data_IF_442878783692
#
_entry.id   IF_442878783692
#
_cell.length_a   1.000
_cell.length_b   1.000
_cell.length_c   1.000
_cell.angle_alpha   90.00
_cell.angle_beta   90.00
_cell.angle_gamma   90.00
#
_symmetry.space_group_name_H-M   'P 1'
#
loop_
_entity.id
_entity.type
_entity.pdbx_description
1 polymer ?
#
# COMPACT_ATOMS: atom_id res chain seq x y z
N UNK A 1 10.42 -3.96 17.64
CA UNK A 1 11.11 -3.98 16.15
C UNK A 1 12.08 -4.40 16.12
N UNK A 2 13.31 -4.53 15.21
CA UNK A 2 14.54 -4.24 14.76
C UNK A 2 14.77 -2.36 14.40
N UNK A 3 16.36 -1.80 15.09
CA UNK A 3 16.28 -0.88 14.72
C UNK A 3 16.79 -0.14 13.32
N UNK A 4 17.07 -1.28 12.13
CA UNK A 4 17.56 -1.70 11.18
C UNK A 4 16.56 -2.54 10.37
N UNK A 5 16.53 -2.43 9.05
CA UNK A 5 15.80 -3.71 8.17
C UNK A 5 16.85 -3.71 7.15
N UNK A 6 17.68 -5.22 7.17
CA UNK A 6 18.47 -5.45 5.83
C UNK A 6 17.45 -6.61 5.06
N UNK A 7 16.88 -7.51 6.04
CA UNK A 7 16.57 -8.74 5.60
C UNK A 7 14.69 -8.34 6.13
N UNK A 8 14.10 -8.86 5.46
CA UNK A 8 12.15 -8.92 5.71
C UNK A 8 12.01 -10.59 5.58
N UNK A 9 11.22 -11.50 6.67
CA UNK A 9 10.78 -12.71 6.84
C UNK A 9 9.45 -12.36 7.28
N UNK A 10 8.32 -13.24 6.06
CA UNK A 10 7.53 -13.29 5.87
C UNK A 10 6.76 -13.90 7.44
N UNK A 11 7.56 -15.13 8.70
CA UNK A 11 7.13 -15.49 9.31
C UNK A 11 6.46 -14.72 10.11
N UNK A 12 7.64 -13.17 10.36
CA UNK A 12 6.74 -12.33 11.15
C UNK A 12 5.45 -11.88 11.29
N UNK A 13 5.16 -11.51 9.51
CA UNK A 13 3.55 -11.42 9.09
C UNK A 13 2.63 -12.54 9.89
N UNK A 14 3.34 -14.02 9.44
CA UNK A 14 2.53 -15.30 9.61
C UNK A 14 1.89 -15.22 11.30
N UNK A 15 2.91 -14.73 12.29
CA UNK A 15 2.79 -14.62 13.95
C UNK A 15 1.64 -13.88 14.09
N UNK A 16 1.32 -12.40 13.44
CA UNK A 16 0.94 -11.26 13.54
C UNK A 16 -0.80 -12.10 12.70
N UNK A 17 -0.68 -12.31 11.52
CA UNK A 17 -1.58 -12.97 10.96
C UNK A 17 -2.51 -14.16 11.88
N UNK A 18 -1.70 -15.17 12.48
CA UNK A 18 -2.17 -16.24 13.40
C UNK A 18 -2.75 -15.40 14.86
N UNK A 19 -1.94 -14.56 15.28
CA UNK A 19 -2.59 -13.35 16.77
C UNK A 19 -3.86 -13.18 16.23
N UNK A 20 -4.15 -12.74 15.38
CA UNK A 20 -5.25 -11.49 14.63
C UNK A 20 -6.30 -12.96 14.62
N UNK A 21 -5.87 -14.27 13.71
CA UNK A 21 -6.97 -14.94 13.85
C UNK A 21 -7.39 -15.71 14.94
N UNK A 22 -6.74 -15.96 15.95
CA UNK A 22 -7.61 -16.17 17.37
C UNK A 22 -7.96 -15.49 18.67
N UNK A 23 -7.70 -14.27 17.56
CA UNK A 23 -8.68 -13.35 18.90
C UNK A 23 -10.59 -13.86 18.30
N UNK A 24 -11.35 -13.61 19.84
CA UNK A 24 -12.39 -14.12 19.96
C UNK A 24 -13.70 -13.34 19.35
N UNK A 25 -13.27 -11.71 18.55
CA UNK A 25 -14.09 -10.64 17.94
C UNK A 25 -13.72 -11.21 16.35
N UNK A 26 -12.90 -12.04 16.09
CA UNK A 26 -12.63 -11.96 14.29
C UNK A 26 -13.23 -13.28 13.73
N UNK A 27 -14.24 -12.92 12.88
CA UNK A 27 -14.36 -14.08 12.11
C UNK A 27 -13.12 -14.87 11.12
N UNK A 28 -13.27 -15.76 11.28
CA UNK A 28 -12.69 -17.38 10.98
C UNK A 28 -12.54 -17.59 9.71
N UNK A 29 -13.28 -16.52 8.69
CA UNK A 29 -13.54 -16.34 7.29
C UNK A 29 -12.54 -15.40 6.44
N UNK A 30 -11.27 -15.29 6.85
CA UNK A 30 -10.24 -14.91 6.88
C UNK A 30 -10.06 -13.28 6.87
N UNK A 31 -9.06 -12.91 6.50
CA UNK A 31 -8.19 -11.42 6.88
C UNK A 31 -8.27 -10.81 5.71
N UNK A 32 -8.63 -9.46 5.91
CA UNK A 32 -8.31 -8.29 4.45
C UNK A 32 -6.99 -7.64 5.57
N UNK A 33 -6.24 -7.61 3.95
CA UNK A 33 -4.79 -6.62 4.55
C UNK A 33 -5.21 -5.13 3.60
N UNK A 34 -4.82 -4.29 4.13
CA UNK A 34 -4.93 -2.52 3.04
C UNK A 34 -3.52 -2.03 3.42
N UNK A 35 -2.83 -1.85 2.23
CA UNK A 35 -1.29 -1.21 2.15
C UNK A 35 -1.39 -0.47 1.50
N UNK A 36 -0.15 0.15 1.42
CA UNK A 36 0.41 1.61 1.19
C UNK A 36 1.57 1.56 0.93
N UNK A 37 2.36 1.83 -0.45
CA UNK A 37 3.63 2.14 -0.85
C UNK A 37 4.63 0.62 -0.51
N UNK A 38 5.37 0.68 -0.37
CA UNK A 38 6.17 -0.14 0.09
C UNK A 38 5.86 -1.30 0.93
N UNK A 39 4.79 -1.29 1.91
CA UNK A 39 4.05 -2.31 2.34
C UNK A 39 2.98 -3.43 1.72
N UNK A 40 2.73 -2.90 0.29
CA UNK A 40 1.93 -3.25 -0.93
C UNK A 40 2.72 -4.71 -1.18
N UNK A 41 4.08 -4.64 -1.34
CA UNK A 41 4.92 -5.63 -1.74
C UNK A 41 4.69 -6.92 -0.32
N UNK A 42 5.06 -6.74 0.46
CA UNK A 42 4.33 -7.47 1.77
C UNK A 42 3.24 -7.82 1.68
N UNK A 43 2.08 -7.23 1.25
CA UNK A 43 0.67 -7.39 1.57
C UNK A 43 0.52 -8.26 0.07
N UNK A 44 1.13 -8.15 -0.68
CA UNK A 44 1.02 -9.26 -2.18
C UNK A 44 2.07 -10.75 -2.00
N UNK A 45 2.71 -10.35 -1.07
CA UNK A 45 3.64 -11.46 -0.75
C UNK A 45 2.52 -12.20 0.54
N UNK A 46 2.13 -11.45 1.75
CA UNK A 46 1.39 -11.97 2.13
C UNK A 46 -0.21 -12.81 1.55
N UNK A 47 -0.66 -12.59 0.74
CA UNK A 47 -1.10 -13.42 -0.06
C UNK A 47 -1.02 -14.41 -0.91
N UNK A 48 0.63 -14.18 -1.34
CA UNK A 48 1.27 -15.43 -2.07
C UNK A 48 1.30 -16.63 -1.45
N UNK A 49 1.81 -16.27 -0.21
CA UNK A 49 2.20 -17.34 0.50
C UNK A 49 1.34 -18.13 2.04
N UNK A 50 0.81 -17.27 2.12
CA UNK A 50 0.52 -17.24 3.56
C UNK A 50 -1.19 -17.68 3.39
N UNK A 51 -1.55 -18.91 4.28
CA UNK A 51 -2.96 -18.94 4.46
C UNK A 51 -3.98 -18.19 4.61
N UNK A 52 -5.57 -17.87 3.80
CA UNK A 52 -6.54 -17.26 4.73
C UNK A 52 -6.51 -16.00 5.10
N UNK A 53 -5.99 -15.67 3.53
CA UNK A 53 -6.05 -14.08 3.08
C UNK A 53 -7.34 -14.15 2.86
N UNK A 54 -8.61 -13.32 2.97
CA UNK A 54 -9.88 -13.13 2.13
C UNK A 54 -9.62 -11.99 0.97
N UNK A 55 -9.01 -10.87 0.97
CA UNK A 55 -9.09 -9.46 0.60
C UNK A 55 -7.60 -8.84 0.47
N UNK A 56 -7.00 -8.48 -0.34
CA UNK A 56 -6.11 -7.52 -0.65
C UNK A 56 -6.09 -6.06 -0.93
N UNK A 57 -5.73 -4.99 -0.95
CA UNK A 57 -5.97 -3.92 -0.79
C UNK A 57 -4.36 -2.54 -1.00
N UNK A 58 -3.81 -2.78 -2.43
CA UNK A 58 -2.90 -2.34 -2.81
C UNK A 58 -2.88 -0.71 -3.07
N UNK A 59 -2.69 -0.24 -2.45
CA UNK A 59 -2.67 1.72 -2.62
C UNK A 59 -1.40 2.11 -3.38
N UNK A 60 -0.88 2.11 -4.21
CA UNK A 60 -0.04 3.29 -4.83
C UNK A 60 1.22 1.92 -4.82
N UNK A 61 1.02 0.54 -4.99
CA UNK A 61 1.75 -0.36 -4.34
C UNK A 61 2.58 -0.52 -5.90
N UNK A 62 4.02 -1.08 -5.48
CA UNK A 62 4.89 -2.29 -6.39
C UNK A 62 4.63 -3.69 -6.30
N UNK A 63 4.96 -4.23 -7.87
CA UNK A 63 3.99 -5.62 -7.96
C UNK A 63 5.62 -6.70 -7.26
N UNK A 64 6.63 -5.86 -7.57
CA UNK A 64 8.34 -6.43 -7.29
C UNK A 64 8.57 -6.26 -5.39
N UNK A 65 9.10 -6.99 -4.66
CA UNK A 65 9.80 -6.93 -3.58
C UNK A 65 10.90 -5.90 -3.60
N UNK A 66 10.29 -4.96 -3.40
CA UNK A 66 11.45 -3.51 -3.36
C UNK A 66 12.38 -3.33 -2.31
N UNK A 67 13.94 -3.47 -2.21
CA UNK A 67 14.70 -2.85 -1.52
C UNK A 67 15.55 -4.28 -0.68
N UNK A 68 14.37 -4.73 0.06
CA UNK A 68 15.08 -5.78 0.83
C UNK A 68 14.97 -6.87 0.55
N UNK A 69 15.42 -8.30 0.78
CA UNK A 69 15.35 -9.66 0.56
C UNK A 69 14.09 -9.90 1.26
N UNK A 70 13.08 -10.56 0.83
CA UNK A 70 11.78 -10.99 1.62
C UNK A 70 12.27 -12.79 1.66
N UNK A 71 12.11 -13.30 2.91
CA UNK A 71 12.35 -14.65 3.01
C UNK A 71 11.57 -15.26 3.67
N UNK A 72 10.89 -16.31 3.08
CA UNK A 72 9.79 -17.40 3.54
C UNK A 72 10.31 -18.79 3.39
N UNK A 73 10.34 -19.40 4.68
CA UNK A 73 11.32 -20.72 4.54
C UNK A 73 12.30 -21.03 3.29
N UNK A 74 12.40 -21.73 2.63
CA UNK A 74 13.60 -21.98 1.65
C UNK A 74 13.72 -21.19 0.62
N UNK A 75 12.07 -20.77 0.41
CA UNK A 75 12.12 -19.06 -0.74
C UNK A 75 12.55 -17.65 -0.53
N UNK A 76 12.95 -17.38 -1.23
CA UNK A 76 13.63 -15.89 -1.36
C UNK A 76 13.60 -15.38 -2.31
N UNK A 77 12.53 -14.08 -2.31
CA UNK A 77 12.33 -12.94 -3.27
C UNK A 77 13.24 -12.01 -2.88
N UNK A 78 14.81 -11.84 -3.94
CA UNK A 78 15.14 -10.19 -3.77
C UNK A 78 14.78 -9.29 -4.13
N UNK A 79 15.44 -7.97 -3.21
CA UNK A 79 15.24 -6.97 -2.91
C UNK A 79 15.61 -6.35 -4.93
N UNK A 80 14.24 -5.92 -4.88
CA UNK A 80 14.30 -4.86 -6.43
C UNK A 80 14.85 -3.75 -6.02
N UNK A 81 16.69 -3.33 -7.07
CA UNK A 81 16.90 -1.90 -6.78
C UNK A 81 16.45 -0.86 -7.81
N UNK A 82 16.12 0.16 -8.17
CA UNK A 82 16.35 0.73 -9.10
C UNK A 82 17.40 1.68 -9.35
N UNK A 83 17.39 2.61 -10.27
CA UNK A 83 18.76 3.33 -11.00
C UNK A 83 18.66 4.67 -10.27
N UNK A 84 19.50 5.31 -9.42
CA UNK A 84 19.55 6.58 -8.92
C UNK A 84 19.74 7.59 -9.67
N UNK A 85 20.87 7.19 -10.81
CA UNK A 85 20.64 7.73 -11.92
C UNK A 85 19.70 8.23 -12.65
N UNK A 86 18.71 7.58 -11.96
CA UNK A 86 16.87 8.73 -13.39
C UNK A 86 16.83 8.81 -12.24
N UNK A 87 16.89 9.66 -11.06
CA UNK A 87 16.10 10.46 -10.30
C UNK A 87 16.25 12.31 -11.20
N UNK A 88 15.18 12.88 -11.05
CA UNK A 88 15.08 13.89 -11.47
C UNK A 88 15.24 15.37 -10.37
N UNK A 89 15.66 16.27 -10.05
CA UNK A 89 15.28 17.50 -9.94
C UNK A 89 14.30 18.43 -10.69
N UNK A 90 13.14 18.80 -9.73
CA UNK A 90 12.25 19.66 -10.35
C UNK A 90 12.73 20.87 -10.28
N UNK A 91 12.11 21.90 -10.30
CA UNK A 91 12.11 23.21 -10.51
C UNK A 91 12.82 24.17 -9.36
N UNK A 92 12.02 23.15 -8.25
CA UNK A 92 11.92 23.74 -6.75
C UNK A 92 13.12 23.30 -5.93
N UNK A 93 13.84 22.38 -6.69
CA UNK A 93 15.18 21.44 -6.19
C UNK A 93 14.46 20.53 -5.26
N UNK A 94 13.42 19.70 -5.48
CA UNK A 94 12.65 18.95 -5.29
C UNK A 94 13.31 17.40 -5.65
N UNK A 95 13.46 16.27 -5.45
CA UNK A 95 13.81 15.12 -6.14
C UNK A 95 12.64 14.63 -6.91
N UNK A 96 12.40 14.44 -7.63
CA UNK A 96 11.35 13.19 -8.05
C UNK A 96 11.71 12.03 -8.85
N UNK A 97 11.65 10.77 -7.39
CA UNK A 97 12.16 9.69 -8.03
C UNK A 97 11.54 8.60 -8.56
N UNK A 98 10.25 9.25 -9.60
CA UNK A 98 8.90 8.02 -10.25
C UNK A 98 10.04 7.32 -11.00
N UNK A 99 10.89 7.43 -11.55
CA UNK A 99 11.67 6.90 -12.74
C UNK A 99 12.46 5.81 -12.06
N UNK A 100 12.98 5.76 -10.69
CA UNK A 100 14.56 4.98 -9.39
C UNK A 100 14.26 3.73 -10.57
N UNK A 101 12.46 3.17 -10.17
CA UNK A 101 12.38 1.61 -10.56
C UNK A 101 11.51 1.48 -11.54
N UNK A 102 12.30 0.74 -12.60
CA UNK A 102 11.79 0.53 -13.92
C UNK A 102 11.09 -1.08 -13.96
N UNK A 103 10.95 -1.55 -14.91
CA UNK A 103 10.13 -3.03 -15.30
C UNK A 103 10.94 -3.83 -14.54
N UNK A 104 10.49 -4.51 -13.67
CA UNK A 104 10.97 -5.84 -13.02
C UNK A 104 11.38 -6.97 -13.92
N UNK A 105 10.57 -6.81 -14.99
CA UNK A 105 10.21 -7.89 -16.40
C UNK A 105 11.01 -7.76 -17.39
N UNK A 106 12.18 -6.46 -17.40
CA UNK A 106 12.85 -6.03 -18.54
C UNK A 106 14.03 -6.79 -18.11
N UNK A 107 14.71 -7.15 -17.29
CA UNK A 107 15.86 -8.01 -17.27
C UNK A 107 15.69 -9.34 -16.71
N UNK A 108 16.77 -10.07 -17.11
CA UNK A 108 16.14 -11.70 -16.48
C UNK A 108 16.48 -11.60 -14.99
N UNK A 109 17.95 -10.94 -14.64
CA UNK A 109 18.36 -10.66 -13.27
C UNK A 109 17.05 -9.84 -12.33
N UNK A 110 16.43 -9.45 -12.53
CA UNK A 110 15.05 -8.56 -12.23
C UNK A 110 13.89 -9.24 -12.27
N UNK A 111 13.80 -10.19 -12.80
CA UNK A 111 12.50 -11.35 -12.85
C UNK A 111 12.01 -11.71 -11.58
N UNK A 112 13.24 -12.61 -11.03
CA UNK A 112 12.90 -13.04 -9.88
C UNK A 112 12.60 -12.18 -8.20
N UNK A 113 12.49 -10.58 -8.57
CA UNK A 113 11.64 -9.74 -7.55
C UNK A 113 10.63 -9.64 -7.75
N UNK A 114 9.71 -10.03 -8.65
CA UNK A 114 8.61 -9.80 -8.87
C UNK A 114 7.76 -10.87 -8.06
N UNK A 115 6.53 -10.59 -7.20
CA UNK A 115 5.64 -11.38 -6.28
C UNK A 115 4.63 -12.46 -6.95
N UNK A 116 4.67 -13.24 -6.49
CA UNK A 116 4.39 -14.95 -7.53
C UNK A 116 2.70 -14.73 -6.61
N UNK A 117 1.88 -13.63 -7.74
CA UNK A 117 0.76 -13.08 -6.97
C UNK A 117 -0.58 -13.69 -7.39
N UNK A 118 -0.50 -14.66 -8.61
CA UNK A 118 -1.28 -15.96 -9.36
C UNK A 118 -1.50 -16.81 -8.27
N UNK A 119 -0.49 -16.85 -7.59
CA UNK A 119 -0.30 -18.08 -5.97
C UNK A 119 -1.76 -17.87 -5.77
N UNK A 120 -1.89 -16.32 -5.30
CA UNK A 120 -3.37 -16.15 -4.27
C UNK A 120 -4.45 -16.29 -4.61
N UNK A 121 -5.03 -16.88 -3.38
CA UNK A 121 -6.78 -17.26 -3.76
C UNK A 121 -7.62 -16.21 -3.26
N UNK A 122 -7.17 -15.10 -2.77
CA UNK A 122 -7.96 -13.72 -2.52
C UNK A 122 -8.31 -12.75 -3.51
N UNK A 123 -9.17 -11.89 -3.01
CA UNK A 123 -9.64 -10.77 -4.07
C UNK A 123 -8.57 -9.80 -4.05
N UNK A 124 -8.07 -9.20 -4.42
CA UNK A 124 -7.53 -8.03 -5.07
C UNK A 124 -7.97 -6.68 -5.69
N UNK A 125 -7.64 -5.44 -4.94
CA UNK A 125 -8.13 -4.74 -5.18
C UNK A 125 -6.76 -3.11 -5.53
N UNK A 126 -6.72 -3.08 -6.86
CA UNK A 126 -5.70 -2.31 -7.02
C UNK A 126 -6.26 -0.81 -7.17
N UNK A 127 -5.44 0.01 -6.12
CA UNK A 127 -6.06 1.52 -6.15
C UNK A 127 -4.40 2.29 -6.93
N UNK A 128 -4.87 3.02 -7.70
CA UNK A 128 -3.72 4.06 -8.06
C UNK A 128 -3.61 5.31 -8.37
N UNK A 129 -2.38 5.84 -8.55
CA UNK A 129 -2.55 7.25 -8.58
C UNK A 129 -2.24 7.98 -9.75
N UNK A 130 -2.60 8.26 -10.83
CA UNK A 130 -1.91 8.91 -12.06
C UNK A 130 -0.64 9.61 -11.54
N UNK A 131 -0.51 10.54 -10.68
CA UNK A 131 0.40 11.30 -10.24
C UNK A 131 1.28 10.86 -9.09
N UNK A 132 1.73 9.77 -8.62
CA UNK A 132 2.46 9.02 -7.68
C UNK A 132 3.82 9.24 -8.44
N UNK A 133 4.49 10.17 -7.16
CA UNK A 133 6.22 10.93 -7.66
C UNK A 133 6.95 9.45 -6.82
N UNK A 134 6.30 8.77 -6.07
CA UNK A 134 7.52 7.60 -5.63
C UNK A 134 7.80 6.74 -6.69
N UNK A 135 6.81 6.06 -7.34
CA UNK A 135 7.52 5.04 -8.46
C UNK A 135 5.95 5.27 -9.43
N UNK A 136 6.00 4.76 -10.43
CA UNK A 136 4.73 4.24 -11.44
C UNK A 136 4.02 3.25 -10.68
N UNK A 137 2.89 4.08 -9.66
CA UNK A 137 1.94 2.99 -9.75
C UNK A 137 1.23 2.18 -10.15
N UNK A 138 0.91 3.31 -11.75
CA UNK A 138 -0.48 2.57 -12.53
C UNK A 138 0.40 1.52 -13.28
N UNK A 139 1.31 1.60 -13.96
CA UNK A 139 2.31 0.83 -14.29
C UNK A 139 2.69 -0.59 -13.69
N UNK A 140 2.56 -0.47 -12.33
CA UNK A 140 3.09 -1.43 -11.84
C UNK A 140 1.53 -2.35 -11.42
N UNK A 141 0.35 -2.09 -11.11
CA UNK A 141 -0.92 -2.05 -10.87
C UNK A 141 -1.20 -3.04 -12.28
N UNK A 142 -1.02 -2.22 -13.67
CA UNK A 142 -1.07 -2.92 -14.97
C UNK A 142 -0.75 -4.00 -15.01
N UNK A 143 0.85 -4.50 -14.54
CA UNK A 143 1.67 -5.19 -14.63
C UNK A 143 1.00 -6.94 -13.79
N UNK A 144 0.63 -6.09 -12.44
CA UNK A 144 -0.03 -6.96 -11.64
C UNK A 144 -0.92 -7.39 -12.51
N UNK A 145 -2.37 -7.14 -12.93
CA UNK A 145 -3.47 -7.36 -13.44
C UNK A 145 -2.99 -8.08 -14.78
N UNK A 146 -2.43 -8.20 -15.38
CA UNK A 146 -2.09 -8.52 -16.26
C UNK A 146 -0.89 -9.77 -16.31
N UNK A 147 -0.39 -10.03 -15.02
CA UNK A 147 -0.04 -11.43 -14.43
C UNK A 147 -0.99 -12.17 -13.97
N UNK A 148 -2.26 -11.77 -13.41
CA UNK A 148 -3.09 -12.49 -12.88
C UNK A 148 -3.94 -12.63 -13.81
N UNK A 149 -4.48 -12.33 -15.09
CA UNK A 149 -5.45 -12.22 -16.10
C UNK A 149 -4.34 -13.57 -16.65
N UNK A 150 -3.09 -13.59 -16.73
CA UNK A 150 -2.55 -14.59 -17.85
C UNK A 150 -2.50 -16.12 -17.38
N UNK A 151 -3.01 -15.92 -15.76
CA UNK A 151 -3.18 -17.27 -15.12
C UNK A 151 -4.71 -17.60 -14.50
N UNK A 152 -5.38 -17.06 -15.22
CA UNK A 152 -6.69 -16.92 -15.32
C UNK A 152 -7.51 -16.86 -14.46
N UNK A 153 -6.88 -15.60 -13.50
CA UNK A 153 -7.56 -15.07 -12.26
C UNK A 153 -8.55 -14.03 -13.04
N UNK A 154 -9.55 -13.84 -12.14
CA UNK A 154 -10.47 -12.71 -12.64
C UNK A 154 -10.81 -11.96 -11.41
N UNK A 155 -10.35 -12.53 -10.06
CA UNK A 155 -10.54 -11.68 -8.99
C UNK A 155 -9.55 -10.37 -8.50
N UNK A 156 -9.69 -9.35 -9.06
CA UNK A 156 -9.04 -8.46 -9.11
C UNK A 156 -9.85 -7.28 -9.79
N UNK A 157 -10.12 -5.72 -9.19
CA UNK A 157 -10.34 -5.01 -9.37
C UNK A 157 -9.13 -3.40 -9.59
N UNK A 158 -9.06 -2.79 -10.31
CA UNK A 158 -8.28 -1.51 -10.58
C UNK A 158 -9.33 -0.42 -10.92
N UNK A 159 -8.76 0.68 -9.22
CA UNK A 159 -9.19 1.89 -10.05
C UNK A 159 -8.38 2.61 -9.59
N UNK A 160 -8.05 4.21 -10.65
CA UNK A 160 -7.60 4.75 -10.72
C UNK A 160 -7.82 6.68 -10.64
N UNK A 161 -6.98 7.05 -9.52
CA UNK A 161 -7.43 8.69 -9.90
C UNK A 161 -6.21 9.40 -10.08
N UNK A 162 -6.71 9.66 -11.67
CA UNK A 162 -5.59 10.53 -12.38
C UNK A 162 -4.52 11.49 -12.00
N UNK A 163 -5.28 12.23 -11.04
CA UNK A 163 -4.58 13.43 -10.64
C UNK A 163 -4.16 13.59 -8.79
N UNK A 164 -4.06 12.07 -8.81
CA UNK A 164 -3.70 12.00 -6.96
C UNK A 164 -1.91 11.84 -6.78
N UNK A 165 -1.79 11.84 -5.51
CA UNK A 165 -0.22 11.63 -5.66
C UNK A 165 -0.01 10.29 -4.68
N UNK A 166 1.14 9.82 -4.05
CA UNK A 166 1.67 9.21 -3.61
C UNK A 166 0.88 8.64 -2.24
N UNK A 167 0.30 9.68 -1.03
CA UNK A 167 0.05 9.20 0.06
C UNK A 167 -1.36 9.11 0.17
N UNK A 168 -2.12 8.19 -0.52
CA UNK A 168 -3.65 7.98 -0.27
C UNK A 168 -4.54 7.62 0.97
N UNK A 169 -3.88 8.88 2.05
CA UNK A 169 -4.26 7.76 3.35
C UNK A 169 -6.12 8.17 3.52
N UNK A 170 -6.38 8.37 5.01
CA UNK A 170 -7.71 8.25 5.13
C UNK A 170 -8.39 9.78 4.81
N UNK A 171 -9.56 9.49 4.75
CA UNK A 171 -10.37 10.38 4.26
C UNK A 171 -10.14 11.65 4.98
N UNK A 172 -10.12 13.21 4.61
CA UNK A 172 -9.59 13.88 5.26
C UNK A 172 -7.99 14.73 6.11
N UNK A 173 -7.21 13.30 5.60
CA UNK A 173 -5.94 13.53 5.93
C UNK A 173 -5.44 15.02 4.81
N UNK A 174 -4.25 15.80 5.38
CA UNK A 174 -4.15 16.72 4.35
C UNK A 174 -3.13 16.07 3.64
N UNK A 175 -3.15 16.61 1.96
CA UNK A 175 -2.43 16.57 1.35
C UNK A 175 -1.04 17.04 1.61
N UNK A 176 -0.11 15.94 1.40
CA UNK A 176 1.47 15.85 1.62
C UNK A 176 2.55 15.80 -0.09
N UNK A 177 2.45 16.56 -0.37
CA UNK A 177 3.37 16.75 -2.12
C UNK A 177 4.53 16.22 -1.90
N UNK A 178 5.26 16.57 -0.78
CA UNK A 178 6.97 16.41 -0.78
C UNK A 178 6.95 16.42 1.05
N UNK A 179 7.85 15.30 1.08
CA UNK A 179 9.11 15.14 1.97
C UNK A 179 10.19 14.52 2.41
N UNK A 180 10.77 14.03 3.69
CA UNK A 180 11.50 14.01 3.75
C UNK A 180 11.43 12.17 3.52
N UNK A 181 12.50 11.49 2.21
CA UNK A 181 12.12 9.86 1.93
C UNK A 181 13.10 9.12 2.99
N UNK A 182 12.28 8.27 3.32
CA UNK A 182 13.01 7.57 4.71
C UNK A 182 14.56 6.32 3.72
N UNK A 183 14.32 5.86 2.34
CA UNK A 183 15.16 5.76 1.75
C UNK A 183 16.10 5.93 1.10
N UNK A 184 15.98 7.31 0.74
CA UNK A 184 16.41 8.22 -0.14
C UNK A 184 17.35 9.44 0.89
N UNK A 185 16.58 9.64 1.98
CA UNK A 185 17.52 10.43 3.12
C UNK A 185 17.23 11.91 2.57
N UNK A 186 16.94 12.07 1.46
CA UNK A 186 16.48 13.78 0.90
C UNK A 186 14.82 13.96 0.84
N UNK A 187 14.49 15.33 0.20
CA UNK A 187 13.33 15.95 0.08
C UNK A 187 12.60 15.20 -1.19
N UNK A 188 11.55 14.32 -1.34
CA UNK A 188 11.46 13.97 -2.80
C UNK A 188 9.55 14.11 -2.85
N UNK A 189 8.91 14.33 -4.20
CA UNK A 189 8.14 14.33 -4.31
C UNK A 189 6.93 13.56 -3.94
N UNK A 190 5.90 13.36 -4.02
CA UNK A 190 4.94 12.39 -3.73
C UNK A 190 3.34 12.84 -4.76
N UNK A 191 3.62 13.89 -5.08
CA UNK A 191 2.73 14.40 -6.15
C UNK A 191 1.74 14.44 -5.34
N UNK A 192 0.20 14.90 -6.69
CA UNK A 192 -0.87 14.59 -6.23
C UNK A 192 -1.19 16.13 -6.50
N UNK A 193 -2.38 17.16 -6.96
CA UNK A 193 -3.18 18.01 -6.73
C UNK A 193 -3.77 18.39 -5.61
N UNK A 194 -3.54 19.17 -4.29
CA UNK A 194 -4.94 19.06 -3.30
C UNK A 194 -6.31 18.47 -3.28
N UNK A 195 -6.89 19.34 -4.10
CA UNK A 195 -8.05 18.99 -3.95
C UNK A 195 -8.80 17.66 -4.64
N UNK A 196 -8.24 17.46 -5.82
CA UNK A 196 -8.50 16.02 -6.68
C UNK A 196 -8.18 15.02 -5.55
N UNK A 197 -7.27 14.67 -4.53
CA UNK A 197 -6.28 13.94 -3.73
C UNK A 197 -7.37 14.29 -2.98
N UNK A 198 -7.22 15.06 -2.41
CA UNK A 198 -8.60 15.02 -0.88
C UNK A 198 -9.87 14.19 -1.20
N UNK A 199 -10.10 14.41 -3.04
CA UNK A 199 -11.71 13.82 -3.03
C UNK A 199 -11.14 12.35 -3.35
N UNK A 200 -10.38 12.04 -4.01
CA UNK A 200 -9.14 10.76 -4.22
C UNK A 200 -9.80 10.02 -2.95
N UNK A 201 -9.44 10.69 -1.74
CA UNK A 201 -9.10 9.95 -0.54
C UNK A 201 -10.57 9.39 -0.19
N UNK A 202 -11.62 10.59 0.00
CA UNK A 202 -13.21 10.24 0.50
C UNK A 202 -13.33 9.17 -1.00
N UNK A 203 -13.11 9.48 -1.73
CA UNK A 203 -14.01 8.10 -3.06
C UNK A 203 -13.54 7.08 -2.70
N UNK A 204 -11.88 6.66 -2.68
CA UNK A 204 -11.15 5.60 -2.19
C UNK A 204 -11.91 4.60 -1.37
N UNK A 205 -12.29 5.55 -0.13
CA UNK A 205 -12.61 4.90 1.27
C UNK A 205 -14.41 4.81 0.65
N UNK A 206 -15.27 5.27 0.35
CA UNK A 206 -16.41 5.69 0.49
C UNK A 206 -17.27 4.64 -0.54
N UNK A 207 -16.66 4.56 -2.19
CA UNK A 207 -16.89 3.81 -3.44
C UNK A 207 -16.81 2.37 -2.99
N UNK A 208 -18.26 1.85 -3.73
CA UNK A 208 -19.17 0.66 -4.03
C UNK A 208 -18.69 -0.39 -2.71
N UNK A 209 -18.87 0.05 -1.44
CA UNK A 209 -18.67 -0.29 -0.04
C UNK A 209 -17.60 -1.55 -0.48
N UNK A 210 -16.29 -1.13 -1.12
CA UNK A 210 -15.50 -2.77 -1.48
C UNK A 210 -14.65 -2.74 -0.07
N UNK A 211 -14.36 -1.64 0.66
CA UNK A 211 -13.66 -1.17 1.77
C UNK A 211 -14.98 -1.87 2.72
N UNK A 212 -15.80 -1.25 2.97
CA UNK A 212 -17.11 -2.29 3.28
C UNK A 212 -16.69 -4.01 3.33
N UNK A 213 -16.27 -4.54 2.17
CA UNK A 213 -16.64 -5.90 1.92
C UNK A 213 -15.28 -6.27 2.38
N UNK A 214 -14.21 -5.47 2.53
CA UNK A 214 -13.07 -5.71 2.74
C UNK A 214 -12.94 -5.67 4.30
N UNK A 215 -13.69 -4.56 4.98
CA UNK A 215 -13.88 -4.86 6.12
C UNK A 215 -14.97 -6.05 6.84
N UNK A 216 -15.79 -6.08 6.22
CA UNK A 216 -16.64 -7.60 6.40
C UNK A 216 -16.10 -8.28 7.15
N UNK A 217 -14.79 -8.80 5.90
CA UNK A 217 -13.56 -9.62 6.56
C UNK A 217 -13.24 -9.28 7.80
N UNK A 218 -13.40 -9.31 8.92
CA UNK A 218 -13.85 -8.30 10.42
C UNK A 218 -12.54 -7.86 10.77
N UNK A 219 -10.76 -8.00 10.50
CA UNK A 219 -9.72 -7.27 10.48
C UNK A 219 -8.89 -6.64 9.42
N UNK A 220 -8.70 -5.49 8.88
CA UNK A 220 -7.72 -5.10 8.04
C UNK A 220 -6.46 -5.47 9.24
N UNK A 221 -5.28 -5.76 8.49
CA UNK A 221 -3.80 -5.55 8.50
C UNK A 221 -3.24 -4.01 7.90
N UNK A 222 -3.37 -3.00 8.52
CA UNK A 222 -3.07 -1.85 7.76
C UNK A 222 -1.33 -1.52 7.44
N UNK A 223 -0.70 -1.93 6.49
CA UNK A 223 0.71 -1.93 7.13
C UNK A 223 0.40 -0.18 6.20
N UNK A 224 0.65 0.61 7.19
CA UNK A 224 1.09 2.12 6.84
C UNK A 224 2.70 2.45 6.78
N UNK A 225 3.66 2.72 5.43
CA UNK A 225 4.61 3.21 5.89
C UNK A 225 4.29 4.60 5.77
N UNK A 226 4.34 4.74 7.33
CA UNK A 226 4.30 6.49 7.74
C UNK A 226 5.79 6.97 7.68
N UNK A 227 6.02 8.23 6.90
CA UNK A 227 7.25 8.65 6.81
C UNK A 227 7.16 9.28 8.19
N UNK A 228 8.38 10.56 8.72
CA UNK A 228 8.81 10.76 10.25
C UNK A 228 7.99 11.40 10.19
N UNK A 229 7.45 11.76 12.04
CA UNK A 229 6.61 12.82 12.73
C UNK A 229 7.70 13.81 12.91
N UNK A 230 7.62 15.04 12.29
CA UNK A 230 8.17 16.08 12.38
C UNK A 230 8.02 17.04 13.41
N UNK A 231 7.38 16.49 14.21
CA UNK A 231 6.96 17.28 15.69
C UNK A 231 8.03 17.29 16.58
N UNK A 232 9.13 16.95 16.27
CA UNK A 232 10.27 15.97 17.12
C UNK A 232 11.77 16.19 16.32
N UNK A 233 12.26 17.29 17.00
CA UNK A 233 13.65 18.04 16.03
C UNK A 233 14.50 16.60 16.39
N UNK A 234 14.57 15.58 16.98
CA UNK A 234 15.40 14.96 17.20
C UNK A 234 15.11 13.32 16.47
N UNK A 235 13.79 13.58 16.30
CA UNK A 235 13.08 12.09 14.85
C UNK A 235 14.34 12.36 13.78
N UNK A 236 15.15 13.20 13.26
CA UNK A 236 15.80 13.57 12.38
C UNK A 236 17.13 12.91 12.26
N UNK A 237 17.23 12.58 13.45
CA UNK A 237 18.57 12.05 13.96
C UNK A 237 18.45 10.21 13.82
N UNK A 238 17.15 9.85 13.86
CA UNK A 238 17.16 8.78 14.24
C UNK A 238 17.13 7.67 12.87
N UNK A 239 17.41 6.50 12.60
CA UNK A 239 17.20 5.59 11.06
C UNK A 239 15.36 5.41 10.94
N UNK A 240 15.13 5.43 9.85
CA UNK A 240 14.11 5.11 9.37
C UNK A 240 13.41 4.08 10.73
N UNK A 241 12.17 4.36 10.74
CA UNK A 241 11.41 3.18 11.44
C UNK A 241 10.49 2.60 10.31
N UNK A 242 10.24 1.16 10.30
CA UNK A 242 9.41 0.83 9.65
C UNK A 242 8.27 0.43 10.75
N UNK A 243 7.34 1.39 10.58
CA UNK A 243 5.81 0.79 11.61
C UNK A 243 5.21 -0.08 11.01
N UNK A 244 4.90 -1.19 12.03
CA UNK A 244 3.85 -2.02 10.74
C UNK A 244 2.37 -1.97 12.13
N UNK A 245 1.48 -1.46 11.50
CA UNK A 245 0.29 -1.01 12.81
C UNK A 245 -0.66 -2.36 12.14
N UNK A 246 -0.98 -3.10 13.37
CA UNK A 246 -2.15 -4.50 13.25
C UNK A 246 -2.96 -3.69 13.76
N UNK A 247 -4.49 -2.62 13.28
CA UNK A 247 -5.25 -2.14 13.83
C UNK A 247 -6.70 -2.80 13.36
N UNK A 248 -7.60 -3.06 14.58
CA UNK A 248 -9.05 -3.58 14.26
C UNK A 248 -9.69 -2.68 14.23
N UNK A 249 -10.22 -2.23 12.59
CA UNK A 249 -11.15 -1.15 12.72
C UNK A 249 -12.75 -1.67 12.45
N UNK A 250 -13.30 -1.65 12.99
CA UNK A 250 -14.86 -2.08 12.96
C UNK A 250 -15.87 -1.14 12.04
N UNK A 251 -15.94 -1.46 10.99
CA UNK A 251 -16.93 -0.58 10.18
C UNK A 251 -18.34 -0.64 11.08
N UNK A 252 -18.62 0.76 11.09
CA UNK A 252 -19.87 1.35 11.81
C UNK A 252 -20.49 1.84 11.16
N UNK A 253 -21.84 1.08 10.77
CA UNK A 253 -22.83 1.24 9.97
C UNK A 253 -22.93 2.65 9.82
N UNK A 254 -23.45 3.37 8.43
CA UNK A 254 -23.60 4.87 8.21
C UNK A 254 -24.66 4.79 9.02
N UNK A 255 -25.15 6.20 9.67
CA UNK A 255 -25.93 6.70 10.53
C UNK A 255 -26.94 6.91 8.93
N UNK A 256 -28.45 6.94 9.54
CA UNK A 256 -29.20 7.10 8.44
C UNK A 256 -29.16 8.56 7.79
N UNK A 257 -29.79 8.61 6.89
CA UNK A 257 -29.86 9.51 6.00
C UNK A 257 -30.46 11.37 6.99
N UNK A 258 -30.19 12.11 7.87
CA UNK A 258 -30.43 12.94 8.34
C UNK A 258 -32.22 13.12 7.28
N UNK A 259 -33.49 13.29 8.14
CA UNK A 259 -34.68 14.12 7.25
C UNK A 259 -34.08 15.51 7.16
N UNK A 260 -33.83 16.14 6.32
CA UNK A 260 -33.50 17.79 5.95
C UNK A 260 -34.71 17.85 5.92
N UNK A 261 -36.16 17.82 6.06
CA UNK A 261 -37.61 18.33 6.05
C UNK A 261 -37.96 18.77 7.42
N UNK A 262 -36.68 18.59 8.50
CA UNK A 262 -37.27 19.80 9.83
C UNK A 262 -36.70 20.79 9.78
N UNK A 263 -35.67 21.56 8.72
CA UNK A 263 -35.02 22.44 9.09
C UNK A 263 -35.77 24.22 8.60
N UNK A 264 -37.08 24.03 7.59
CA UNK A 264 -38.12 25.15 7.95
C UNK A 264 -39.15 25.08 8.73
N UNK A 265 -38.95 25.32 9.93
CA UNK A 265 -39.99 26.08 10.84
C UNK A 265 -39.82 26.44 12.14
N UNK A 266 -38.99 28.11 12.31
CA UNK A 266 -39.47 28.58 13.23
C UNK A 266 -38.39 29.87 13.18
#
# INVERSE_FOLDING_TARGET
MPKTVDTLHLEYFEEGLKFLQEQPKVKKSGIGIISISKSGDLALSMASFLPNIAATVCINTCNANVMFPLHYKNTVIPGFVGNIKRIKVTKSGILNIRDILNDPMEKEETRATVIPIERAGCRFLFIVSGDDRNWNSAFFAEQACSRLAAHGKANYDLVTYPTAGHFMEVPYMPHHPSGLHAAVNQVVAFGGDPKAHAHAQVDAWTKDGWMDDVLKGDIIIIISSSTMDMSDASALLQPPRLFFVVAHVRARAAPPPTDVSRLHRA
#
